data_IF_076755621436
#
_entry.id   IF_076755621436
#
_cell.length_a   1.000
_cell.length_b   1.000
_cell.length_c   1.000
_cell.angle_alpha   90.00
_cell.angle_beta   90.00
_cell.angle_gamma   90.00
#
_symmetry.space_group_name_H-M   'P 1'
#
loop_
_entity.id
_entity.type
_entity.pdbx_description
1 polymer ?
#
# COMPACT_ATOMS: atom_id res chain seq x y z
N UNK A 1 -44.97 4.48 -31.61
CA UNK A 1 -45.39 3.37 -32.63
C UNK A 1 -44.05 3.20 -33.69
N UNK A 2 -42.82 2.52 -33.82
CA UNK A 2 -41.64 2.25 -34.48
C UNK A 2 -41.97 2.45 -35.92
N UNK A 3 -41.63 2.78 -37.04
CA UNK A 3 -41.51 2.91 -38.17
C UNK A 3 -41.02 2.00 -39.36
N UNK A 4 -39.78 1.54 -37.98
CA UNK A 4 -38.98 0.06 -38.72
C UNK A 4 -39.21 -0.97 -38.42
N UNK A 5 -40.38 -1.16 -36.88
CA UNK A 5 -40.61 -2.30 -36.82
C UNK A 5 -42.04 -3.24 -37.76
N UNK A 6 -42.96 -2.10 -38.49
CA UNK A 6 -43.86 -2.06 -39.23
C UNK A 6 -43.51 -2.24 -40.57
N UNK A 7 -42.53 -1.04 -41.00
CA UNK A 7 -41.71 -2.11 -42.31
C UNK A 7 -40.91 -3.65 -42.21
N UNK A 8 -40.64 -3.81 -41.47
CA UNK A 8 -39.76 -5.29 -41.04
C UNK A 8 -41.07 -6.56 -41.63
N UNK A 9 -42.11 -5.86 -40.29
CA UNK A 9 -43.40 -7.07 -40.52
C UNK A 9 -43.84 -6.82 -42.17
N UNK A 10 -44.08 -5.93 -43.06
CA UNK A 10 -44.42 -5.81 -44.32
C UNK A 10 -43.61 -6.72 -44.93
N UNK A 11 -41.97 -6.95 -44.59
CA UNK A 11 -41.22 -7.77 -45.56
C UNK A 11 -41.02 -9.13 -45.21
N UNK A 12 -41.80 -9.42 -44.33
CA UNK A 12 -41.86 -10.72 -43.44
C UNK A 12 -41.22 -12.03 -44.38
N UNK A 13 -42.12 -12.16 -45.65
CA UNK A 13 -42.03 -12.89 -46.66
C UNK A 13 -40.37 -13.14 -47.43
N UNK A 14 -40.35 -11.56 -47.32
CA UNK A 14 -38.96 -11.72 -48.51
C UNK A 14 -37.60 -11.90 -47.26
N UNK A 15 -38.50 -11.51 -46.06
CA UNK A 15 -37.02 -12.06 -44.73
C UNK A 15 -36.75 -13.72 -45.24
N UNK A 16 -37.74 -13.57 -45.15
CA UNK A 16 -37.81 -15.57 -44.47
C UNK A 16 -37.46 -16.33 -45.44
N UNK A 17 -37.70 -15.91 -46.90
CA UNK A 17 -36.86 -16.54 -48.31
C UNK A 17 -35.37 -16.38 -48.30
N UNK A 18 -35.04 -15.01 -47.82
CA UNK A 18 -33.52 -14.86 -47.78
C UNK A 18 -32.95 -15.98 -46.69
N UNK A 19 -33.57 -15.36 -45.34
CA UNK A 19 -33.06 -16.24 -44.80
C UNK A 19 -33.08 -18.44 -44.82
N UNK A 20 -33.75 -18.53 -45.89
CA UNK A 20 -33.92 -19.89 -46.11
C UNK A 20 -32.78 -20.21 -47.11
N UNK A 21 -32.21 -19.64 -47.97
CA UNK A 21 -31.43 -19.38 -48.61
C UNK A 21 -30.14 -19.24 -48.05
N UNK A 22 -29.91 -17.85 -47.02
CA UNK A 22 -28.54 -17.94 -46.25
C UNK A 22 -28.72 -18.03 -44.85
N UNK A 23 -28.88 -19.69 -44.65
CA UNK A 23 -29.11 -19.98 -42.96
C UNK A 23 -27.68 -19.60 -41.93
N UNK A 24 -26.83 -19.31 -42.59
CA UNK A 24 -25.29 -18.78 -41.79
C UNK A 24 -25.34 -17.17 -41.89
N UNK A 25 -26.38 -16.96 -42.08
CA UNK A 25 -26.15 -15.03 -42.33
C UNK A 25 -26.96 -14.60 -41.36
N UNK A 26 -27.05 -15.39 -40.53
CA UNK A 26 -27.96 -14.88 -39.17
C UNK A 26 -27.43 -13.50 -38.30
N UNK A 27 -27.80 -12.87 -38.07
CA UNK A 27 -26.95 -11.45 -37.66
C UNK A 27 -26.45 -11.80 -36.59
N UNK A 28 -24.86 -11.77 -36.43
CA UNK A 28 -24.36 -12.44 -35.14
C UNK A 28 -24.03 -11.06 -34.54
N UNK A 29 -24.53 -11.27 -33.45
CA UNK A 29 -24.07 -10.14 -32.31
C UNK A 29 -22.91 -10.27 -31.24
N UNK A 30 -21.85 -9.64 -31.56
CA UNK A 30 -20.48 -9.55 -30.68
C UNK A 30 -20.70 -9.86 -29.41
N UNK A 31 -20.53 -10.61 -28.85
CA UNK A 31 -20.24 -10.48 -27.44
C UNK A 31 -19.48 -9.82 -27.13
N UNK A 32 -19.41 -8.86 -25.79
CA UNK A 32 -18.54 -8.29 -25.39
C UNK A 32 -17.66 -9.40 -24.57
N UNK A 33 -15.92 -8.60 -25.54
CA UNK A 33 -14.93 -9.26 -24.96
C UNK A 33 -14.38 -9.15 -24.03
N UNK A 34 -14.97 -7.91 -23.17
CA UNK A 34 -14.31 -7.76 -21.69
C UNK A 34 -15.02 -8.14 -20.50
N UNK A 35 -14.31 -9.30 -20.38
CA UNK A 35 -14.75 -10.12 -18.99
C UNK A 35 -15.49 -8.87 -18.05
N UNK A 36 -16.29 -8.26 -17.91
CA UNK A 36 -17.10 -7.84 -16.35
C UNK A 36 -17.05 -8.73 -15.69
N UNK A 37 -16.43 -8.62 -14.59
CA UNK A 37 -16.05 -8.93 -13.37
C UNK A 37 -17.51 -8.73 -12.63
N UNK A 38 -18.46 -9.03 -12.91
CA UNK A 38 -19.89 -8.29 -12.13
C UNK A 38 -19.50 -9.20 -10.61
N UNK A 39 -19.07 -7.98 -10.30
CA UNK A 39 -19.10 -7.65 -8.34
C UNK A 39 -20.01 -8.13 -7.45
N UNK A 40 -20.17 -9.58 -7.54
CA UNK A 40 -21.25 -10.55 -6.39
C UNK A 40 -20.69 -10.98 -5.46
N UNK A 41 -19.62 -9.30 -4.97
CA UNK A 41 -18.90 -10.06 -3.55
C UNK A 41 -19.67 -8.82 -2.76
N UNK A 42 -20.12 -9.36 -2.10
CA UNK A 42 -21.09 -8.76 -0.73
C UNK A 42 -19.92 -7.56 0.23
N UNK A 43 -20.01 -6.46 -0.58
CA UNK A 43 -18.92 -5.63 0.13
C UNK A 43 -18.73 -5.81 1.29
N UNK A 44 -17.57 -5.74 2.22
CA UNK A 44 -17.31 -5.51 3.25
C UNK A 44 -17.71 -4.24 4.20
N UNK A 45 -18.24 -3.81 4.82
CA UNK A 45 -18.34 -2.47 5.52
C UNK A 45 -16.76 -2.14 5.55
N UNK A 46 -16.70 -0.32 5.14
CA UNK A 46 -15.75 0.47 4.68
C UNK A 46 -14.73 0.32 6.14
N UNK A 47 -15.54 0.64 7.30
CA UNK A 47 -14.56 0.41 8.66
C UNK A 47 -13.83 -0.76 9.01
N UNK A 48 -14.53 -2.02 8.56
CA UNK A 48 -14.04 -2.91 8.74
C UNK A 48 -12.56 -3.20 7.69
N UNK A 49 -13.10 -2.88 6.71
CA UNK A 49 -11.76 -2.95 5.49
C UNK A 49 -10.42 -2.08 5.88
N UNK A 50 -10.98 -0.94 6.49
CA UNK A 50 -9.89 -0.62 7.47
C UNK A 50 -9.32 -1.08 8.16
N UNK A 51 -9.61 -1.69 9.16
CA UNK A 51 -8.98 -2.82 10.35
C UNK A 51 -8.15 -3.62 9.24
N UNK A 52 -8.50 -3.67 8.35
CA UNK A 52 -7.57 -5.10 7.81
C UNK A 52 -6.23 -4.55 7.68
N UNK A 53 -5.38 -5.38 8.28
CA UNK A 53 -3.58 -5.06 8.06
C UNK A 53 -3.65 -5.46 6.37
N UNK A 54 -3.28 -5.08 5.40
CA UNK A 54 -2.93 -5.14 4.30
C UNK A 54 -2.02 -5.88 3.82
N UNK A 55 -0.66 -5.89 5.09
CA UNK A 55 0.75 -5.49 4.73
C UNK A 55 1.32 -6.41 6.09
N UNK A 56 0.99 -7.81 6.74
CA UNK A 56 1.03 -8.37 7.94
C UNK A 56 3.17 -8.03 8.31
N UNK A 57 3.85 -8.06 7.05
CA UNK A 57 5.07 -8.07 7.23
C UNK A 57 5.62 -6.78 7.36
N UNK A 58 4.95 -5.40 6.56
CA UNK A 58 5.26 -4.48 6.71
C UNK A 58 5.05 -3.65 8.31
N UNK A 59 3.74 -4.26 9.03
CA UNK A 59 3.72 -4.19 10.57
C UNK A 59 4.48 -4.98 11.55
N UNK A 60 5.49 -5.85 11.12
CA UNK A 60 6.34 -6.72 11.99
C UNK A 60 7.40 -5.65 11.56
N UNK A 61 8.31 -5.11 10.32
CA UNK A 61 9.29 -4.31 10.10
C UNK A 61 8.84 -3.05 11.12
N UNK A 62 7.47 -2.49 10.95
CA UNK A 62 7.27 -0.67 12.02
C UNK A 62 8.13 -1.31 13.66
N UNK A 63 6.81 -2.30 13.90
CA UNK A 63 7.03 -2.88 15.27
C UNK A 63 8.32 -2.96 15.88
N UNK A 64 9.40 -4.00 15.23
CA UNK A 64 10.41 -3.77 15.11
C UNK A 64 11.50 -2.87 15.52
N UNK A 65 11.31 -1.98 14.38
CA UNK A 65 12.25 -0.83 14.59
C UNK A 65 11.67 0.06 15.66
N UNK A 66 10.68 0.29 16.04
CA UNK A 66 9.64 0.84 17.37
C UNK A 66 10.53 0.33 18.78
N UNK A 67 10.77 -0.83 18.71
CA UNK A 67 11.45 -1.98 20.10
C UNK A 67 12.99 -1.65 19.99
N UNK A 68 13.68 -1.44 18.97
CA UNK A 68 14.74 -1.38 18.76
C UNK A 68 15.31 0.56 19.39
N UNK A 69 14.50 1.18 18.66
CA UNK A 69 14.70 2.82 19.12
C UNK A 69 14.58 2.74 20.73
N UNK A 70 13.53 1.92 21.28
CA UNK A 70 12.98 2.61 22.83
C UNK A 70 14.29 1.36 23.35
N UNK A 71 15.07 0.08 23.37
CA UNK A 71 15.99 -0.26 23.85
C UNK A 71 17.20 -0.05 23.61
N UNK A 72 17.53 1.05 22.45
CA UNK A 72 18.55 2.05 22.62
C UNK A 72 18.33 3.26 23.20
N UNK A 73 17.22 3.89 23.57
CA UNK A 73 17.08 4.72 24.18
C UNK A 73 17.30 4.36 26.07
N UNK A 74 16.85 3.21 25.93
CA UNK A 74 16.91 2.69 27.97
C UNK A 74 18.85 2.40 27.63
N UNK A 75 19.22 2.18 26.91
CA UNK A 75 20.57 1.59 27.16
C UNK A 75 21.40 3.10 27.23
N UNK A 76 21.02 4.03 26.75
CA UNK A 76 22.12 5.21 26.57
C UNK A 76 21.30 6.10 27.89
N UNK A 77 19.61 6.37 28.37
CA UNK A 77 19.92 6.28 29.66
C UNK A 77 20.48 5.66 30.79
N UNK A 78 20.30 4.15 30.87
CA UNK A 78 21.54 3.55 31.63
C UNK A 78 22.85 3.89 31.44
N UNK A 79 23.51 4.46 30.42
CA UNK A 79 25.02 4.69 30.52
C UNK A 79 25.14 6.21 31.07
N UNK A 80 23.90 6.74 30.54
CA UNK A 80 24.25 8.51 31.13
C UNK A 80 24.35 8.16 32.74
N UNK A 81 23.50 8.01 33.61
CA UNK A 81 23.19 7.34 34.98
C UNK A 81 24.40 6.89 35.45
N UNK A 82 24.90 5.82 35.00
CA UNK A 82 26.18 5.25 35.72
C UNK A 82 27.65 6.28 35.30
N UNK A 83 27.34 7.27 34.05
CA UNK A 83 28.72 7.56 34.28
C UNK A 83 28.46 9.53 34.56
N UNK A 84 26.63 9.44 35.01
CA UNK A 84 26.70 10.86 35.89
C UNK A 84 27.96 11.02 36.70
N UNK A 85 28.53 12.45 36.57
CA UNK A 85 28.74 13.11 38.10
C UNK A 85 27.98 12.96 39.70
N UNK A 86 28.35 12.30 39.82
CA UNK A 86 27.79 12.08 41.52
C UNK A 86 28.93 12.80 42.52
N UNK A 87 28.70 13.45 43.12
CA UNK A 87 29.95 14.64 44.05
C UNK A 87 29.72 13.58 45.37
N UNK A 88 30.59 13.40 45.63
CA UNK A 88 30.94 12.65 47.07
C UNK A 88 30.52 13.75 48.32
N UNK A 89 30.01 13.20 49.51
CA UNK A 89 29.73 13.79 50.58
C UNK A 89 30.65 14.84 50.92
N UNK A 90 31.95 15.12 50.35
CA UNK A 90 33.00 15.63 50.93
C UNK A 90 33.56 16.60 48.97
N UNK A 91 32.68 16.39 48.59
CA UNK A 91 32.89 18.02 47.77
C UNK A 91 34.43 17.50 46.37
N UNK A 92 34.87 16.27 46.71
CA UNK A 92 36.09 15.69 45.96
C UNK A 92 35.67 16.03 44.58
N UNK A 93 36.54 16.91 43.77
CA UNK A 93 36.54 16.99 42.85
C UNK A 93 37.70 16.65 41.59
N UNK A 94 37.61 15.43 41.00
CA UNK A 94 39.20 14.98 40.64
C UNK A 94 39.23 16.21 39.04
N UNK A 95 40.65 16.80 39.27
CA UNK A 95 40.89 18.29 38.41
C UNK A 95 41.34 17.73 37.54
N UNK A 96 40.93 16.95 36.51
CA UNK A 96 41.73 16.27 35.56
C UNK A 96 41.06 17.29 33.81
N UNK A 97 42.26 18.37 33.86
CA UNK A 97 42.22 19.14 32.84
C UNK A 97 42.51 18.73 31.27
N UNK A 98 41.70 18.70 30.23
CA UNK A 98 42.42 18.19 29.16
C UNK A 98 43.38 19.56 28.50
N UNK A 99 44.47 18.86 28.22
CA UNK A 99 45.07 20.16 27.12
C UNK A 99 45.78 19.48 25.73
N UNK A 100 45.42 20.41 24.80
CA UNK A 100 45.41 20.39 23.40
C UNK A 100 47.20 20.89 23.16
N UNK A 101 47.38 20.28 22.18
CA UNK A 101 48.86 20.59 21.87
C UNK A 101 48.95 21.03 20.63
N UNK A 102 49.40 22.22 20.02
CA UNK A 102 49.82 22.62 18.53
C UNK A 102 50.22 20.98 17.97
N UNK A 103 50.42 20.75 16.39
CA UNK A 103 50.91 20.35 15.63
C UNK A 103 51.25 20.61 14.26
N UNK A 104 52.37 20.59 13.67
CA UNK A 104 52.80 21.24 12.53
C UNK A 104 51.99 19.75 11.07
N UNK A 105 50.57 20.60 10.82
CA UNK A 105 49.88 19.68 9.90
C UNK A 105 50.33 20.57 8.43
N UNK A 106 51.29 19.60 7.40
CA UNK A 106 51.43 20.39 6.42
C UNK A 106 49.56 20.45 5.15
N UNK A 107 49.73 21.30 4.59
CA UNK A 107 49.14 21.35 4.04
C UNK A 107 49.14 21.35 2.37
N UNK A 108 49.80 20.51 1.80
CA UNK A 108 49.79 20.45 0.58
C UNK A 108 48.63 19.80 -0.04
#
# INVERSE_FOLDING_TARGET
MDSQARRRERRGAKQAEWKAANPLLVGVSAKPGRQVLTLNRTPMPRPEKATQEINKYGVQIINAAKRFSFEQGKAASKLIQRHQKVLNEANRQIHAVQKQRGKSIPLI
#
